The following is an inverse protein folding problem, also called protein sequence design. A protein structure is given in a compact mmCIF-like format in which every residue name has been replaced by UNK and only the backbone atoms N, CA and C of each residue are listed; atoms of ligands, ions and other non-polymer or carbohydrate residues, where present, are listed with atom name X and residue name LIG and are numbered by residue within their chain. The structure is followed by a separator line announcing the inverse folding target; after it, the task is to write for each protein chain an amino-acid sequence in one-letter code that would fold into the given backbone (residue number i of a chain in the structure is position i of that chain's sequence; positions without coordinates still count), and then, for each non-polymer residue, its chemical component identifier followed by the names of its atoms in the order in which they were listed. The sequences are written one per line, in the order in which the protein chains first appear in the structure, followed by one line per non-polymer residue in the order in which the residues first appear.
data_IF_516543324419
#
_entry.id   IF_516543324419
#
_cell.length_a   1.000
_cell.length_b   1.000
_cell.length_c   1.000
_cell.angle_alpha   90.00
_cell.angle_beta   90.00
_cell.angle_gamma   90.00
#
_symmetry.space_group_name_H-M   'P 1'
#
loop_
_entity.id
_entity.type
_entity.pdbx_description
1 polymer ?
#
# COMPACT_ATOMS: atom_id res chain seq x y z
N UNK A 1 11.01 -10.90 -5.42
CA UNK A 1 10.64 -10.75 -6.93
C UNK A 1 11.60 -11.20 -7.53
N UNK A 2 11.53 -12.03 -9.23
CA UNK A 2 12.09 -12.32 -10.37
C UNK A 2 12.88 -11.23 -11.28
N UNK A 3 14.59 -11.71 -10.87
CA UNK A 3 15.11 -9.77 -11.65
C UNK A 3 14.36 -10.16 -13.13
N UNK A 4 13.65 -10.73 -13.66
CA UNK A 4 13.14 -10.70 -15.25
C UNK A 4 11.98 -9.68 -15.31
N UNK A 5 10.93 -10.00 -13.58
CA UNK A 5 10.00 -8.92 -14.05
C UNK A 5 9.88 -7.55 -13.42
N UNK A 6 11.51 -7.11 -12.97
CA UNK A 6 11.37 -5.74 -12.28
C UNK A 6 11.72 -4.72 -14.09
N UNK A 7 10.86 -4.24 -13.90
CA UNK A 7 10.49 -3.21 -15.23
C UNK A 7 11.58 -1.83 -14.54
N UNK A 8 11.48 -1.50 -13.55
CA UNK A 8 12.12 -0.27 -13.17
C UNK A 8 12.81 -0.48 -11.46
N UNK A 9 14.42 -0.40 -11.56
CA UNK A 9 14.73 0.05 -9.97
C UNK A 9 14.95 1.06 -9.63
N UNK A 10 14.35 1.76 -8.30
CA UNK A 10 14.73 2.74 -7.88
C UNK A 10 15.15 2.55 -6.24
N UNK A 11 16.20 3.50 -5.74
CA UNK A 11 16.45 3.45 -4.36
C UNK A 11 15.61 4.31 -3.46
N UNK A 12 15.12 3.82 -2.47
CA UNK A 12 14.16 4.62 -1.78
C UNK A 12 15.00 4.97 -0.37
N UNK A 13 14.37 5.85 0.35
CA UNK A 13 14.90 5.55 1.92
C UNK A 13 13.74 4.94 2.82
N UNK A 14 12.51 4.71 2.05
CA UNK A 14 11.76 4.26 2.99
C UNK A 14 10.73 3.34 2.13
N UNK A 15 10.17 2.15 2.40
CA UNK A 15 8.94 1.71 1.97
C UNK A 15 7.96 2.71 1.28
N UNK A 16 7.71 3.61 2.20
CA UNK A 16 6.76 4.08 2.09
C UNK A 16 6.79 5.03 0.44
N UNK A 17 7.92 5.74 0.34
CA UNK A 17 8.55 6.13 -0.87
C UNK A 17 8.80 5.24 -1.99
N UNK A 18 8.69 3.82 -1.81
CA UNK A 18 9.05 3.09 -2.72
C UNK A 18 7.04 2.86 -3.30
N UNK A 19 6.79 2.20 -2.13
CA UNK A 19 5.16 2.28 -2.47
C UNK A 19 4.54 3.50 -3.50
N UNK A 20 5.07 4.51 -2.69
CA UNK A 20 4.20 5.90 -4.02
C UNK A 20 5.20 6.38 -5.20
N UNK A 21 6.72 5.50 -5.28
CA UNK A 21 6.94 5.03 -6.87
C UNK A 21 6.60 5.01 -7.76
N UNK A 22 5.89 3.52 -6.67
CA UNK A 22 4.84 2.42 -7.73
C UNK A 22 3.57 3.52 -7.98
N UNK A 23 2.74 3.67 -7.07
CA UNK A 23 1.70 4.67 -7.90
C UNK A 23 1.77 5.79 -8.41
N UNK A 24 2.69 6.35 -8.39
CA UNK A 24 2.79 7.90 -9.31
C UNK A 24 3.30 7.37 -10.60
N UNK A 25 3.67 6.17 -10.89
CA UNK A 25 4.57 5.52 -11.94
C UNK A 25 3.65 5.86 -13.49
N UNK A 26 4.14 6.52 -14.15
CA UNK A 26 3.35 7.16 -15.35
C UNK A 26 4.03 6.50 -16.46
N UNK A 27 5.18 5.91 -16.90
CA UNK A 27 5.85 4.96 -18.15
C UNK A 27 4.92 3.79 -18.28
N UNK A 28 4.50 2.87 -16.82
CA UNK A 28 3.97 1.57 -17.38
C UNK A 28 2.79 1.66 -15.97
N UNK A 29 1.74 0.71 -16.07
CA UNK A 29 0.47 0.60 -15.09
C UNK A 29 2.03 -0.28 -13.61
N UNK A 30 2.46 0.19 -12.54
CA UNK A 30 2.65 -0.44 -11.67
C UNK A 30 1.79 -1.71 -11.10
N UNK A 31 2.03 -2.52 -11.53
CA UNK A 31 1.34 -3.68 -10.57
C UNK A 31 1.83 -4.51 -9.52
N UNK A 32 2.72 -4.58 -8.90
CA UNK A 32 3.76 -4.87 -7.83
C UNK A 32 4.72 -4.29 -7.44
N UNK A 33 5.58 -4.78 -6.53
CA UNK A 33 6.92 -4.34 -5.96
C UNK A 33 7.85 -5.16 -4.99
N UNK A 34 8.72 -4.89 -5.00
CA UNK A 34 9.54 -5.52 -4.15
C UNK A 34 10.49 -4.31 -3.31
N UNK A 35 10.86 -4.00 -2.40
CA UNK A 35 11.41 -3.41 -1.31
C UNK A 35 12.36 -4.10 -0.57
N UNK A 36 13.55 -3.97 -0.65
CA UNK A 36 14.64 -4.32 -0.05
C UNK A 36 15.00 -3.58 1.12
N UNK A 37 14.65 -3.57 2.56
CA UNK A 37 14.92 -3.28 3.85
C UNK A 37 16.63 -2.60 4.32
N UNK A 38 17.14 -3.67 3.28
CA UNK A 38 18.85 -3.70 3.69
C UNK A 38 19.98 -2.50 2.79
N UNK A 39 19.00 -2.55 1.65
CA UNK A 39 19.70 -1.35 0.69
C UNK A 39 18.90 -0.31 0.24
N UNK A 40 17.76 -0.26 0.53
CA UNK A 40 16.84 0.64 -0.02
C UNK A 40 16.52 0.45 -1.41
N UNK A 41 16.57 -1.22 -2.05
CA UNK A 41 16.31 -1.23 -3.44
C UNK A 41 14.52 -0.98 -3.42
N UNK A 42 14.44 -0.58 -4.60
CA UNK A 42 12.89 -0.48 -4.97
C UNK A 42 12.84 -0.87 -6.22
N UNK A 43 12.31 -2.35 -6.32
CA UNK A 43 11.98 -3.28 -7.94
C UNK A 43 10.65 -2.82 -8.24
N UNK A 44 10.11 -2.27 -9.45
CA UNK A 44 8.74 -1.64 -9.43
C UNK A 44 8.66 -2.81 -10.45
N UNK A 45 7.26 -3.55 -11.02
CA UNK A 45 7.10 -4.26 -12.03
C UNK A 45 5.42 -3.70 -12.38
N UNK A 46 5.65 -4.38 -14.07
CA UNK A 46 4.16 -4.67 -14.22
C UNK A 46 3.66 -5.76 -13.75
N UNK A 47 4.17 -6.74 -13.55
CA UNK A 47 3.39 -8.30 -13.07
C UNK A 47 3.02 -8.29 -11.67
N UNK A 48 1.89 -8.94 -12.14
CA UNK A 48 1.62 -9.08 -10.32
C UNK A 48 1.57 -11.04 -10.04
N UNK A 49 0.31 -11.72 -9.27
CA UNK A 49 0.36 -12.66 -8.80
C UNK A 49 -0.25 -13.36 -9.68
N UNK A 50 -1.13 -13.13 -10.60
CA UNK A 50 -2.39 -13.18 -11.37
C UNK A 50 -1.59 -13.68 -12.56
N UNK A 51 -0.73 -12.61 -13.02
CA UNK A 51 -0.18 -12.71 -14.58
C UNK A 51 0.95 -13.72 -14.64
N UNK A 52 1.45 -13.56 -13.19
CA UNK A 52 3.26 -14.44 -13.32
C UNK A 52 3.34 -15.24 -11.62
N UNK A 53 2.36 -16.07 -10.97
CA UNK A 53 2.12 -16.51 -10.08
C UNK A 53 3.82 -17.59 -9.27
N UNK A 54 4.04 -18.02 -10.89
CA UNK A 54 5.73 -19.18 -10.46
C UNK A 54 6.84 -17.66 -10.51
N UNK A 55 6.54 -16.54 -10.28
CA UNK A 55 7.95 -15.55 -10.39
C UNK A 55 7.67 -14.91 -9.23
N UNK A 56 6.94 -15.52 -8.11
CA UNK A 56 6.69 -14.83 -6.57
C UNK A 56 8.06 -15.78 -6.20
N UNK A 57 9.15 -15.29 -5.65
CA UNK A 57 9.81 -16.34 -4.85
C UNK A 57 9.56 -15.24 -3.11
N UNK A 58 8.85 -16.28 -2.53
CA UNK A 58 9.06 -15.41 -1.00
C UNK A 58 10.20 -15.69 -0.57
N UNK A 59 10.72 -14.95 -0.09
CA UNK A 59 12.09 -14.63 1.17
C UNK A 59 12.27 -15.16 2.00
N UNK A 60 12.08 -16.22 2.74
CA UNK A 60 12.15 -16.71 4.04
C UNK A 60 13.45 -16.91 4.83
N UNK A 61 14.89 -16.51 4.05
CA UNK A 61 15.80 -15.78 4.73
C UNK A 61 15.72 -14.77 5.64
N UNK A 62 15.23 -14.58 6.72
CA UNK A 62 15.38 -13.59 8.24
C UNK A 62 16.42 -12.46 7.80
N UNK A 63 17.15 -13.02 7.09
CA UNK A 63 18.55 -11.98 7.07
C UNK A 63 18.29 -10.88 5.55
N UNK A 64 17.48 -11.11 5.03
CA UNK A 64 17.28 -10.42 3.99
C UNK A 64 15.51 -9.88 3.94
N UNK A 65 15.58 -8.69 4.44
CA UNK A 65 13.69 -8.21 4.79
C UNK A 65 13.34 -7.84 3.35
N UNK A 66 12.97 -8.59 2.46
CA UNK A 66 12.46 -8.30 1.36
C UNK A 66 10.95 -8.51 1.04
N UNK A 67 10.27 -7.25 1.25
CA UNK A 67 8.80 -7.12 1.42
C UNK A 67 8.29 -7.28 0.07
N UNK A 68 7.42 -7.75 -0.13
CA UNK A 68 6.37 -7.61 -2.09
C UNK A 68 4.91 -7.37 -1.31
N UNK A 69 4.92 -6.38 -2.26
CA UNK A 69 3.58 -6.04 -2.64
C UNK A 69 2.96 -5.65 -3.82
N UNK A 70 1.65 -5.96 -3.71
CA UNK A 70 0.79 -5.58 -4.86
C UNK A 70 -0.25 -4.77 -4.96
N UNK A 71 -0.06 -3.71 -6.02
CA UNK A 71 -1.30 -2.96 -6.14
C UNK A 71 -2.48 -3.49 -6.68
N UNK A 72 -3.81 -3.76 -5.92
CA UNK A 72 -4.88 -4.57 -6.21
C UNK A 72 -6.36 -3.76 -6.88
N UNK A 73 -5.81 -1.86 -6.86
CA UNK A 73 -6.52 -1.02 -7.31
C UNK A 73 -7.36 -1.33 -8.22
N UNK A 74 -6.37 -2.54 -9.21
CA UNK A 74 -7.14 -2.04 -10.73
C UNK A 74 -7.92 -3.44 -10.54
N UNK A 75 -8.05 -4.31 -9.87
CA UNK A 75 -9.37 -5.37 -10.74
C UNK A 75 -10.15 -6.26 -9.88
N UNK A 76 -10.83 -5.27 -8.81
CA UNK A 76 -12.44 -5.90 -8.18
C UNK A 76 -13.51 -4.77 -8.76
N UNK A 77 -13.58 -4.29 -9.64
CA UNK A 77 -15.47 -3.68 -9.63
C UNK A 77 -16.23 -5.03 -8.51
N UNK A 78 -16.33 -4.14 -7.58
CA UNK A 78 -17.60 -5.11 -6.77
C UNK A 78 -16.84 -5.70 -5.14
N UNK A 79 -15.32 -5.80 -5.44
CA UNK A 79 -15.22 -6.55 -3.66
C UNK A 79 -14.89 -5.34 -2.62
N UNK A 80 -14.44 -4.33 -2.99
CA UNK A 80 -14.13 -3.27 -1.79
C UNK A 80 -15.16 -2.11 -2.26
N UNK A 81 -16.02 -1.71 -1.98
CA UNK A 81 -16.65 -0.37 -1.82
C UNK A 81 -15.98 0.53 -0.59
N UNK A 82 -15.85 1.86 -1.02
CA UNK A 82 -15.24 3.03 -0.31
C UNK A 82 -16.49 3.92 0.01
N UNK A 83 -16.85 4.42 1.09
CA UNK A 83 -17.37 5.56 1.39
C UNK A 83 -16.47 6.43 2.40
N UNK A 84 -16.29 7.82 2.49
CA UNK A 84 -15.83 8.51 3.21
C UNK A 84 -16.23 10.01 3.65
N UNK A 85 -16.28 10.34 4.55
CA UNK A 85 -17.33 11.17 5.56
C UNK A 85 -16.27 12.59 6.07
N UNK A 86 -16.29 13.55 5.40
CA UNK A 86 -15.17 14.74 6.08
C UNK A 86 -15.68 15.12 6.87
N UNK A 87 -15.76 15.28 8.58
CA UNK A 87 -15.65 15.77 9.90
C UNK A 87 -14.58 16.86 10.33
N UNK A 88 -14.88 17.80 10.81
CA UNK A 88 -14.38 18.99 11.21
C UNK A 88 -13.03 18.33 12.01
N UNK A 89 -12.94 17.19 12.43
CA UNK A 89 -11.67 16.82 12.92
C UNK A 89 -10.86 15.81 12.37
N UNK A 90 -11.20 15.44 10.89
CA UNK A 90 -10.46 14.63 10.04
C UNK A 90 -11.39 14.02 8.87
N UNK A 91 -11.10 12.97 8.52
CA UNK A 91 -11.93 12.25 7.34
C UNK A 91 -12.33 10.31 8.40
N UNK A 92 -13.53 10.26 8.02
CA UNK A 92 -13.92 8.92 8.18
C UNK A 92 -13.96 8.21 6.83
N UNK A 93 -13.13 7.06 7.31
CA UNK A 93 -13.16 5.87 5.59
C UNK A 93 -14.16 4.97 5.99
N UNK A 94 -14.90 4.35 5.50
CA UNK A 94 -15.56 3.14 5.48
C UNK A 94 -15.63 2.52 3.74
N UNK A 95 -14.72 0.89 4.58
CA UNK A 95 -14.98 -0.09 3.79
C UNK A 95 -15.78 -1.59 4.08
N UNK A 96 -16.54 -1.67 3.05
CA UNK A 96 -17.12 -2.73 2.48
C UNK A 96 -16.81 -3.69 1.79
N UNK A 97 -16.29 -4.83 2.17
CA UNK A 97 -16.05 -6.37 1.35
C UNK A 97 -16.90 -7.28 0.93
N UNK A 98 -17.10 -7.48 0.18
CA UNK A 98 -17.64 -8.38 -0.45
C UNK A 98 -17.05 -9.83 0.39
N UNK A 99 -15.84 -9.95 0.53
CA UNK A 99 -14.98 -10.90 0.78
C UNK A 99 -14.61 -10.44 2.01
N UNK A 100 -14.19 -11.14 3.63
CA UNK A 100 -13.49 -11.33 4.62
C UNK A 100 -11.68 -10.99 4.42
N UNK A 101 -11.76 -10.12 4.48
CA UNK A 101 -10.41 -8.72 4.40
C UNK A 101 -9.51 -9.76 5.61
N UNK A 102 -8.41 -9.75 5.84
CA UNK A 102 -7.23 -10.08 6.40
C UNK A 102 -6.20 -8.91 5.92
N UNK A 103 -5.24 -8.01 6.55
CA UNK A 103 -4.94 -6.91 5.60
C UNK A 103 -4.24 -5.70 7.08
N UNK A 104 -3.76 -4.75 6.40
CA UNK A 104 -4.02 -3.61 6.61
C UNK A 104 -4.38 -2.36 5.97
N UNK A 105 -5.37 -1.55 6.48
CA UNK A 105 -5.76 -0.14 5.96
C UNK A 105 -4.59 0.98 6.71
N UNK A 106 -4.06 1.97 5.67
CA UNK A 106 -3.37 2.67 6.37
C UNK A 106 -3.02 4.26 5.21
N UNK A 107 -2.74 4.76 5.68
CA UNK A 107 -2.46 6.58 5.61
C UNK A 107 -1.08 6.39 4.12
N UNK A 108 -1.18 7.15 3.08
CA UNK A 108 -0.67 6.57 1.54
C UNK A 108 0.95 6.83 2.31
N UNK A 109 1.07 7.86 2.75
CA UNK A 109 2.78 8.45 3.46
C UNK A 109 2.91 8.04 4.79
N UNK A 110 1.94 6.82 5.93
CA UNK A 110 1.78 7.04 7.12
C UNK A 110 1.40 5.48 7.80
N UNK A 111 2.47 4.06 7.37
CA UNK A 111 2.15 2.91 7.57
C UNK A 111 2.07 3.15 9.29
N UNK A 112 3.34 3.35 9.78
CA UNK A 112 3.49 3.73 10.95
C UNK A 112 2.51 3.87 12.15
N UNK A 113 2.08 5.22 11.57
CA UNK A 113 1.30 5.79 12.83
C UNK A 113 -0.72 5.94 12.32
N UNK A 114 -0.85 5.51 11.01
CA UNK A 114 -2.05 5.83 10.35
C UNK A 114 -2.45 4.46 9.71
N UNK A 115 -2.14 3.25 10.59
CA UNK A 115 -2.96 1.75 10.30
C UNK A 115 -3.65 1.66 11.00
N UNK A 116 -4.62 0.28 10.55
CA UNK A 116 -5.66 -0.65 11.17
C UNK A 116 -4.94 -2.29 10.33
N UNK A 117 -5.43 -3.20 11.25
CA UNK A 117 -4.71 -4.26 10.47
C UNK A 117 -6.22 -5.31 11.27
N UNK A 118 -7.65 -5.14 9.86
CA UNK A 118 -8.46 -6.11 9.95
C UNK A 118 -7.95 -7.25 9.92
N UNK A 119 -8.95 -8.41 10.87
CA UNK A 119 -8.76 -9.69 10.97
C UNK A 119 -10.03 -10.26 10.40
N UNK A 120 -10.06 -10.82 8.79
CA UNK A 120 -11.60 -11.88 8.38
C UNK A 120 -12.53 -10.65 8.70
N UNK A 121 -12.70 -9.70 8.56
CA UNK A 121 -13.82 -8.29 8.58
C UNK A 121 -14.13 -8.22 6.93
N UNK A 122 -15.57 -7.97 7.01
CA UNK A 122 -15.46 -7.74 5.89
C UNK A 122 -16.45 -5.83 6.15
N UNK A 123 -16.41 -5.04 7.23
CA UNK A 123 -16.31 -3.91 7.35
C UNK A 123 -15.56 -3.24 8.45
N UNK A 124 -14.58 -2.04 7.69
CA UNK A 124 -13.77 -1.65 8.03
C UNK A 124 -14.13 -0.27 8.45
N UNK A 125 -14.05 0.47 9.49
CA UNK A 125 -13.79 1.72 9.44
C UNK A 125 -12.53 2.34 10.61
N UNK A 126 -12.10 3.35 9.65
CA UNK A 126 -11.05 4.22 10.87
C UNK A 126 -11.42 5.69 10.43
N UNK A 127 -11.02 6.07 11.39
CA UNK A 127 -10.64 7.76 11.38
C UNK A 127 -9.39 8.40 11.56
N UNK A 128 -9.10 8.93 9.93
CA UNK A 128 -7.82 9.92 9.98
C UNK A 128 -7.72 11.21 10.75
N UNK A 129 -7.47 11.24 11.55
CA UNK A 129 -7.42 12.60 12.49
C UNK A 129 -7.16 13.86 11.35
N UNK A 130 -7.38 15.34 11.48
CA UNK A 130 -6.62 15.97 10.87
C UNK A 130 -5.01 17.03 11.73
N UNK A 131 -4.36 16.99 10.90
CA UNK A 131 -2.74 17.26 11.57
C UNK A 131 -3.10 18.50 12.87
N UNK A 132 -4.23 19.11 12.69
CA UNK A 132 -4.32 20.44 13.61
C UNK A 132 -5.20 19.39 15.06
N UNK A 133 -5.42 18.08 15.35
CA UNK A 133 -5.63 17.07 15.66
C UNK A 133 -4.87 16.20 16.41
N UNK A 134 -4.14 15.53 15.65
CA UNK A 134 -3.09 14.30 16.04
C UNK A 134 -2.16 15.04 14.88
N UNK A 135 -0.84 14.04 15.44
CA UNK A 135 0.31 14.29 14.93
C UNK A 135 0.86 12.75 14.00
N UNK A 136 0.19 12.06 14.95
CA UNK A 136 0.78 10.55 14.49
C UNK A 136 -0.57 9.94 13.47
N UNK A 137 -1.01 10.78 12.52
CA UNK A 137 -1.29 9.78 11.55
C UNK A 137 -2.25 11.18 9.84
N UNK A 138 -1.79 12.12 10.50
CA UNK A 138 -2.50 13.59 9.91
C UNK A 138 -1.62 14.05 8.85
N UNK A 139 -0.02 14.17 9.13
CA UNK A 139 0.63 14.62 8.51
C UNK A 139 0.65 14.60 6.78
N UNK A 140 -0.37 13.14 6.68
CA UNK A 140 -0.44 12.76 5.52
C UNK A 140 -1.36 13.39 4.91
N UNK A 141 -2.42 14.11 5.69
CA UNK A 141 -3.46 14.70 4.91
C UNK A 141 -3.23 16.41 4.49
N UNK A 142 -2.80 16.46 3.01
CA UNK A 142 -2.33 18.11 2.85
C UNK A 142 -3.58 18.47 1.85
N UNK A 143 -4.22 19.20 2.48
CA UNK A 143 -4.54 20.08 1.45
C UNK A 143 -3.85 20.34 -0.17
N UNK A 144 -4.21 20.47 -1.30
CA UNK A 144 -3.64 20.73 -2.58
C UNK A 144 -4.63 22.26 -2.46
N UNK A 145 -3.37 22.97 -2.28
CA UNK A 145 -3.67 24.01 -2.66
C UNK A 145 -3.57 24.58 -4.22
#
# INVERSE_FOLDING_TARGET
MDSREVTRVAYTSSLEDCLSACLDESNFACRSLSFNRTDGGCHLSQQNQLSKPALLRMNNNPNFRIDYYESNCFNITGSFGFEYECKDDGILVKVDSKYPYTGALYGLYDFFTCRIEPKEAKRIEYFFPSPTVSKNCSDSIRYKV
#
